data_IF_806193260732
#
_entry.id   IF_806193260732
#
_cell.length_a   1.000
_cell.length_b   1.000
_cell.length_c   1.000
_cell.angle_alpha   90.00
_cell.angle_beta   90.00
_cell.angle_gamma   90.00
#
_symmetry.space_group_name_H-M   'P 1'
#
loop_
_entity.id
_entity.type
_entity.pdbx_description
1 polymer ?
#
# COMPACT_ATOMS: atom_id res chain seq x y z
N UNK A 1 1.55 21.42 -4.39
CA UNK A 1 2.69 20.02 -3.74
C UNK A 1 2.04 19.49 -5.77
N UNK A 2 2.83 19.39 -6.30
CA UNK A 2 2.71 18.99 -8.11
C UNK A 2 2.95 17.81 -7.71
N UNK A 3 1.98 16.80 -7.15
CA UNK A 3 2.00 15.58 -7.14
C UNK A 3 2.73 14.65 -8.84
N UNK A 4 3.39 13.73 -8.24
CA UNK A 4 4.39 12.96 -9.52
C UNK A 4 3.05 12.27 -10.34
N UNK A 5 3.10 12.40 -11.69
CA UNK A 5 1.96 11.82 -12.63
C UNK A 5 1.51 10.59 -11.99
N UNK A 6 0.68 10.44 -11.71
CA UNK A 6 -0.50 9.46 -10.34
C UNK A 6 -2.14 9.69 -10.53
N UNK A 7 -2.65 9.69 -11.09
CA UNK A 7 -4.10 9.70 -11.65
C UNK A 7 -4.56 10.03 -9.98
N UNK A 8 -4.90 10.79 -9.27
CA UNK A 8 -6.04 11.31 -8.74
C UNK A 8 -5.75 12.39 -7.74
N UNK A 9 -6.42 13.56 -8.03
CA UNK A 9 -6.22 14.79 -7.45
C UNK A 9 -7.09 16.71 -7.92
N UNK A 10 -8.29 16.09 -8.40
CA UNK A 10 -9.11 17.27 -8.24
C UNK A 10 -10.06 17.42 -7.10
N UNK A 11 -10.02 18.57 -6.63
CA UNK A 11 -10.59 19.31 -5.16
C UNK A 11 -11.95 18.69 -5.33
N UNK A 12 -13.23 18.75 -6.41
CA UNK A 12 -13.90 18.38 -6.68
C UNK A 12 -14.85 16.90 -6.33
N UNK A 13 -13.82 15.88 -6.44
CA UNK A 13 -14.17 14.36 -6.39
C UNK A 13 -14.01 13.96 -4.40
N UNK A 14 -13.35 14.45 -3.69
CA UNK A 14 -13.67 13.99 -2.41
C UNK A 14 -14.66 14.28 -1.85
N UNK A 15 -15.73 15.06 -2.11
CA UNK A 15 -16.74 14.95 -1.70
C UNK A 15 -18.13 13.85 -2.44
N UNK A 16 -17.47 13.46 -3.90
CA UNK A 16 -18.22 12.40 -4.02
C UNK A 16 -17.78 11.07 -3.34
N UNK A 17 -16.54 10.83 -3.17
CA UNK A 17 -15.97 9.76 -2.41
C UNK A 17 -16.51 9.27 -1.38
N UNK A 18 -16.69 10.41 -0.48
CA UNK A 18 -17.50 10.48 1.00
C UNK A 18 -18.75 9.77 0.84
N UNK A 19 -19.61 10.01 -0.30
CA UNK A 19 -20.83 9.70 -0.66
C UNK A 19 -21.13 8.55 -0.67
N UNK A 20 -20.04 7.73 -1.71
CA UNK A 20 -19.91 6.33 -2.23
C UNK A 20 -18.82 5.19 -0.48
N UNK A 21 -19.14 5.86 0.23
CA UNK A 21 -18.27 5.54 1.70
C UNK A 21 -16.87 5.08 1.41
N UNK A 22 -16.15 5.59 0.73
CA UNK A 22 -14.48 5.40 0.20
C UNK A 22 -14.04 6.96 0.37
N UNK A 23 -12.76 6.42 1.05
CA UNK A 23 -11.78 7.13 2.44
C UNK A 23 -10.41 7.46 1.36
N UNK A 24 -10.79 8.92 0.91
CA UNK A 24 -9.17 9.35 -0.23
C UNK A 24 -8.19 9.29 0.61
N UNK A 25 -6.62 8.68 0.43
CA UNK A 25 -4.91 8.41 0.59
C UNK A 25 -4.64 9.62 -0.12
N UNK A 26 -3.35 10.50 0.30
CA UNK A 26 -2.62 11.17 -0.36
C UNK A 26 -1.64 10.09 -1.04
N UNK A 27 -0.81 11.02 -1.43
CA UNK A 27 0.29 9.73 -2.36
C UNK A 27 2.05 10.86 -2.55
N UNK A 28 2.18 11.60 -1.52
CA UNK A 28 3.95 11.80 -1.52
C UNK A 28 4.27 13.07 -0.43
N UNK A 29 5.23 12.38 -0.01
CA UNK A 29 5.80 13.55 0.85
C UNK A 29 7.68 13.78 1.06
N UNK A 30 8.11 12.89 0.05
CA UNK A 30 9.55 12.15 0.50
C UNK A 30 10.27 13.52 -0.67
N UNK A 31 10.22 13.69 -1.85
CA UNK A 31 10.91 14.75 -2.80
C UNK A 31 9.62 16.01 -3.06
N UNK A 32 10.22 16.75 -3.86
CA UNK A 32 9.49 18.12 -4.08
C UNK A 32 10.48 18.87 -5.12
N UNK A 33 9.48 19.23 -6.43
CA UNK A 33 9.96 19.66 -7.70
C UNK A 33 9.72 21.63 -6.72
N UNK A 34 10.56 22.16 -7.70
CA UNK A 34 10.16 23.39 -7.35
C UNK A 34 9.14 24.41 -8.22
N UNK A 35 8.65 25.31 -8.26
CA UNK A 35 7.42 25.85 -9.07
C UNK A 35 7.81 25.78 -10.69
N UNK A 36 8.58 26.99 -10.89
CA UNK A 36 9.49 26.99 -11.74
C UNK A 36 11.20 26.59 -12.44
N UNK A 37 11.67 26.56 -11.26
CA UNK A 37 12.95 26.05 -11.45
C UNK A 37 13.17 24.43 -10.41
N UNK A 38 14.34 24.28 -9.86
CA UNK A 38 14.70 23.34 -9.01
C UNK A 38 14.15 23.27 -7.92
N UNK A 39 14.52 24.29 -7.18
CA UNK A 39 14.28 24.77 -5.74
C UNK A 39 13.19 26.29 -4.97
N UNK A 40 12.79 26.54 -6.14
CA UNK A 40 11.48 28.20 -5.87
C UNK A 40 10.14 27.35 -5.59
N UNK A 41 10.17 27.23 -4.01
CA UNK A 41 8.96 26.14 -3.92
C UNK A 41 8.41 27.34 -3.44
N UNK A 42 6.78 27.06 -3.42
CA UNK A 42 5.62 27.79 -3.19
C UNK A 42 4.50 27.47 -2.73
N UNK A 43 3.76 27.55 -1.40
CA UNK A 43 2.85 27.46 -1.14
C UNK A 43 3.06 25.65 -0.29
N UNK A 44 4.05 25.75 1.15
CA UNK A 44 5.09 27.03 1.23
C UNK A 44 5.96 27.06 0.59
N UNK A 45 6.12 28.40 0.62
CA UNK A 45 7.79 28.61 0.71
C UNK A 45 8.59 28.28 1.33
N UNK A 46 10.08 27.56 1.02
CA UNK A 46 10.82 27.03 1.61
C UNK A 46 12.62 26.96 0.80
N UNK A 47 13.46 27.75 2.06
CA UNK A 47 14.50 27.81 1.50
C UNK A 47 15.46 26.16 1.22
N UNK A 48 16.67 26.62 0.69
CA UNK A 48 17.57 25.32 0.02
C UNK A 48 17.97 24.80 1.45
N UNK A 49 17.74 25.07 2.89
CA UNK A 49 18.04 24.57 4.26
C UNK A 49 17.01 23.46 4.76
N UNK A 50 15.79 23.24 3.64
CA UNK A 50 14.51 22.54 3.66
C UNK A 50 15.09 21.11 2.90
N UNK A 51 16.15 21.16 2.08
CA UNK A 51 16.66 19.72 0.98
C UNK A 51 17.56 19.04 1.74
N UNK A 52 17.93 18.02 1.40
CA UNK A 52 19.08 17.15 2.01
C UNK A 52 20.68 17.96 1.56
N UNK A 53 21.57 17.58 2.47
CA UNK A 53 22.36 18.46 2.34
C UNK A 53 23.26 17.95 1.16
N UNK A 54 23.14 16.36 0.80
CA UNK A 54 23.71 15.47 -0.27
C UNK A 54 22.85 15.24 -1.28
N UNK A 55 21.92 16.12 -1.27
CA UNK A 55 20.93 15.83 -3.02
C UNK A 55 21.86 16.44 -3.70
N UNK A 56 21.41 15.78 -5.16
CA UNK A 56 22.20 15.65 -6.51
C UNK A 56 22.50 17.19 -6.92
N UNK A 57 21.31 17.99 -7.14
CA UNK A 57 21.30 19.79 -6.72
C UNK A 57 22.18 20.75 -6.94
N UNK A 58 22.71 20.40 -5.41
CA UNK A 58 23.95 20.60 -4.61
C UNK A 58 25.27 20.78 -5.80
N UNK A 59 25.41 19.27 -6.47
CA UNK A 59 26.65 18.68 -7.16
C UNK A 59 27.00 19.16 -8.77
N UNK A 60 27.63 20.17 -8.75
CA UNK A 60 28.14 20.56 -10.25
C UNK A 60 28.55 19.45 -11.15
N UNK A 61 28.78 18.46 -10.50
CA UNK A 61 29.26 17.30 -11.49
C UNK A 61 27.92 16.61 -12.04
N UNK A 62 27.08 15.85 -10.81
CA UNK A 62 25.77 15.49 -10.95
C UNK A 62 24.66 16.18 -11.57
N UNK A 63 24.53 17.18 -11.38
CA UNK A 63 23.78 18.22 -11.90
C UNK A 63 24.43 19.82 -12.34
N UNK A 64 24.72 19.69 -13.42
CA UNK A 64 25.94 20.72 -13.86
C UNK A 64 24.77 21.82 -14.31
N UNK A 65 23.61 21.31 -14.13
CA UNK A 65 22.45 22.82 -15.14
C UNK A 65 21.73 22.92 -13.70
N UNK A 66 21.73 22.29 -12.47
CA UNK A 66 21.05 23.14 -11.52
C UNK A 66 21.62 24.95 -11.08
N UNK A 67 20.12 25.57 -11.04
CA UNK A 67 20.95 26.56 -10.32
C UNK A 67 21.67 26.94 -9.18
N UNK A 68 21.55 25.69 -8.50
CA UNK A 68 21.66 25.33 -7.00
C UNK A 68 23.65 24.52 -6.59
N UNK A 69 23.55 24.16 -8.07
CA UNK A 69 25.24 23.57 -7.67
C UNK A 69 25.98 24.44 -7.18
N UNK A 70 27.08 24.60 -6.22
CA UNK A 70 27.85 25.16 -5.18
C UNK A 70 26.97 25.89 -4.18
N UNK A 71 25.69 25.67 -4.24
CA UNK A 71 25.49 26.00 -2.02
C UNK A 71 26.33 26.09 -1.65
N UNK A 72 26.68 27.01 -0.93
CA UNK A 72 27.61 26.48 0.83
C UNK A 72 27.02 25.44 1.22
N UNK A 73 27.41 24.42 2.16
CA UNK A 73 26.58 23.33 2.89
C UNK A 73 26.34 24.29 4.24
N UNK A 74 26.25 25.38 4.79
CA UNK A 74 26.06 25.72 5.65
C UNK A 74 24.24 26.49 5.52
N UNK A 75 24.18 26.36 4.09
CA UNK A 75 23.38 26.95 3.43
C UNK A 75 21.97 25.77 3.12
N UNK A 76 22.54 24.64 3.18
CA UNK A 76 21.69 23.32 2.90
C UNK A 76 21.59 23.17 4.11
N UNK A 77 20.32 21.89 4.24
CA UNK A 77 19.55 21.34 5.20
C UNK A 77 20.66 20.23 5.77
N UNK A 78 20.41 19.70 7.06
CA UNK A 78 20.93 18.21 7.32
C UNK A 78 21.02 16.98 6.21
N UNK A 79 21.93 15.96 6.16
CA UNK A 79 22.23 14.83 5.62
C UNK A 79 21.26 14.27 5.65
N UNK A 80 20.65 12.93 4.62
CA UNK A 80 20.15 11.81 4.50
C UNK A 80 20.02 11.24 5.80
N UNK A 81 18.97 10.61 6.47
CA UNK A 81 18.96 10.15 7.99
C UNK A 81 19.55 9.05 7.50
N UNK A 82 19.81 7.97 8.84
CA UNK A 82 20.51 6.62 8.64
C UNK A 82 19.86 5.64 9.59
N UNK A 83 18.92 4.94 8.95
CA UNK A 83 17.98 3.77 9.97
C UNK A 83 18.85 3.04 9.67
N UNK A 84 20.09 2.68 10.36
CA UNK A 84 21.20 1.52 10.70
C UNK A 84 20.42 0.34 11.39
N UNK A 85 19.00 0.86 12.12
CA UNK A 85 18.12 -0.28 12.77
C UNK A 85 17.01 -1.11 11.80
N UNK A 86 17.06 -0.64 10.81
CA UNK A 86 16.28 -1.53 9.43
C UNK A 86 16.36 -1.52 8.72
N UNK A 87 17.50 -0.45 8.25
CA UNK A 87 17.91 -0.52 6.58
C UNK A 87 18.90 -1.67 6.07
N UNK A 88 18.98 -2.64 5.52
CA UNK A 88 20.40 -3.22 4.84
C UNK A 88 21.23 -2.55 3.98
N UNK A 89 20.48 -1.67 4.13
CA UNK A 89 20.92 -0.97 2.65
C UNK A 89 22.40 0.12 3.68
N UNK A 90 23.46 -0.13 3.04
CA UNK A 90 24.93 0.32 4.05
C UNK A 90 25.20 1.60 3.97
N UNK A 91 24.32 2.20 5.08
CA UNK A 91 24.42 4.25 5.09
C UNK A 91 23.61 5.31 5.37
N UNK A 92 22.41 5.11 4.56
CA UNK A 92 21.20 6.46 4.55
C UNK A 92 20.15 5.92 4.00
N UNK A 93 19.00 6.71 3.73
CA UNK A 93 17.98 6.74 2.82
C UNK A 93 18.31 7.00 1.72
N UNK A 94 17.44 6.65 1.17
CA UNK A 94 17.72 6.71 -0.49
C UNK A 94 17.45 7.92 -1.29
N UNK A 95 18.11 8.66 -1.81
CA UNK A 95 18.44 9.93 -2.47
C UNK A 95 17.33 9.23 -3.87
N UNK A 96 16.29 10.48 -4.25
CA UNK A 96 15.79 10.28 -5.39
C UNK A 96 16.30 11.74 -6.42
N UNK A 97 17.87 11.28 -7.38
CA UNK A 97 17.99 12.18 -8.32
C UNK A 97 16.77 13.22 -9.12
N UNK A 98 15.81 12.95 -9.71
CA UNK A 98 14.58 13.76 -10.61
C UNK A 98 14.01 15.02 -9.48
N UNK A 99 14.40 14.55 -7.99
CA UNK A 99 13.17 15.73 -7.42
C UNK A 99 14.68 15.99 -6.46
N UNK A 100 13.84 17.40 -5.72
CA UNK A 100 14.96 17.29 -4.53
C UNK A 100 14.22 16.86 -3.03
N UNK A 101 15.08 15.87 -2.51
CA UNK A 101 14.66 15.20 -0.88
C UNK A 101 14.64 16.07 0.07
N UNK A 102 13.95 15.82 0.57
CA UNK A 102 13.53 17.12 1.63
C UNK A 102 13.71 16.28 3.11
N UNK A 103 14.55 17.24 3.71
CA UNK A 103 14.63 17.13 5.20
C UNK A 103 13.94 16.90 5.89
N UNK A 104 13.69 15.91 6.32
CA UNK A 104 12.44 15.83 7.08
C UNK A 104 12.99 15.80 9.02
N UNK A 105 14.49 16.33 9.24
CA UNK A 105 15.03 16.63 10.69
C UNK A 105 14.95 18.28 10.40
N UNK A 106 14.60 18.68 9.32
CA UNK A 106 14.06 20.09 9.71
C UNK A 106 12.60 20.78 10.24
N UNK A 107 12.86 21.26 11.21
CA UNK A 107 11.67 21.62 12.37
C UNK A 107 10.53 22.33 11.11
N UNK A 108 10.63 22.82 10.41
CA UNK A 108 9.87 23.74 9.37
C UNK A 108 9.33 22.94 8.48
N UNK A 109 9.75 22.07 7.98
CA UNK A 109 9.46 20.60 7.07
C UNK A 109 8.23 19.99 7.90
N UNK A 110 8.59 19.35 8.62
CA UNK A 110 7.82 18.63 9.67
C UNK A 110 6.42 19.60 9.72
N UNK A 111 6.52 20.48 10.48
CA UNK A 111 5.10 21.52 10.65
C UNK A 111 4.58 21.72 9.77
N UNK A 112 5.33 22.05 8.44
CA UNK A 112 4.57 22.22 7.37
C UNK A 112 3.71 20.82 6.64
N UNK A 113 4.60 20.04 6.82
CA UNK A 113 3.78 18.71 6.40
C UNK A 113 2.31 17.83 7.44
N UNK A 114 2.81 18.19 8.99
CA UNK A 114 1.27 18.57 9.51
C UNK A 114 0.11 19.26 9.59
N UNK A 115 0.37 20.37 9.14
CA UNK A 115 -0.17 21.37 8.70
C UNK A 115 -1.49 21.05 7.37
N UNK A 116 -0.57 20.54 6.40
CA UNK A 116 -0.83 19.36 5.37
C UNK A 116 -1.51 18.12 5.44
N UNK A 117 -1.25 17.79 5.97
CA UNK A 117 -1.82 16.04 6.11
C UNK A 117 -3.48 17.43 7.30
N UNK A 118 -3.60 17.53 8.03
CA UNK A 118 -4.54 18.58 8.62
C UNK A 118 -5.19 19.16 8.19
N UNK A 119 -4.97 20.14 7.08
CA UNK A 119 -5.71 20.24 6.26
C UNK A 119 -6.45 19.81 5.31
N UNK A 120 -5.99 18.48 4.59
CA UNK A 120 -6.45 17.38 4.09
C UNK A 120 -7.76 16.52 4.96
N UNK A 121 -7.07 16.33 6.25
CA UNK A 121 -8.33 15.66 6.53
C UNK A 121 -9.47 16.68 6.75
N UNK A 122 -9.33 18.10 6.76
CA UNK A 122 -10.91 18.97 6.58
C UNK A 122 -11.17 18.95 5.29
N UNK A 123 -10.42 18.40 4.41
CA UNK A 123 -10.97 18.21 3.00
C UNK A 123 -11.71 17.21 3.03
N UNK A 124 -11.72 15.79 3.76
CA UNK A 124 -11.97 15.11 4.19
C UNK A 124 -11.84 13.36 3.98
N UNK A 125 -10.15 13.69 3.34
CA UNK A 125 -9.23 12.71 3.40
C UNK A 125 -8.92 11.86 5.16
N UNK A 126 -8.85 10.59 5.28
CA UNK A 126 -8.62 9.96 6.09
C UNK A 126 -7.76 8.99 6.89
N UNK A 127 -6.72 8.92 5.90
CA UNK A 127 -4.84 7.87 5.63
C UNK A 127 -4.43 8.63 4.69
N UNK A 128 -3.38 8.01 4.45
CA UNK A 128 -2.10 8.33 3.82
C UNK A 128 -1.89 7.18 3.35
N UNK A 129 -1.21 7.42 2.33
CA UNK A 129 -0.66 6.59 1.14
C UNK A 129 0.69 7.08 1.17
N UNK A 130 2.12 6.33 2.04
CA UNK A 130 3.49 7.58 1.46
C UNK A 130 4.08 6.87 0.72
N UNK A 131 4.60 7.55 -0.29
CA UNK A 131 5.53 7.32 -1.54
C UNK A 131 7.16 7.14 -0.70
N UNK A 132 7.68 6.20 -1.20
CA UNK A 132 9.27 6.02 -1.71
C UNK A 132 9.61 6.35 0.15
N UNK A 133 8.56 5.42 0.77
CA UNK A 133 9.14 5.72 2.48
C UNK A 133 10.72 5.14 2.76
N UNK A 134 11.00 4.23 1.62
CA UNK A 134 13.05 4.57 2.19
C UNK A 134 13.73 5.53 1.74
N UNK A 135 13.16 6.46 1.65
CA UNK A 135 13.77 8.07 1.14
C UNK A 135 14.01 8.70 2.79
N UNK A 136 13.28 8.35 3.84
CA UNK A 136 13.38 9.41 4.80
C UNK A 136 13.33 8.01 6.20
N UNK A 137 13.31 8.72 7.41
CA UNK A 137 13.68 7.89 8.42
C UNK A 137 11.90 7.67 8.86
N UNK A 138 11.56 6.51 9.04
CA UNK A 138 10.45 6.38 10.16
C UNK A 138 9.92 6.51 10.71
N UNK A 139 10.49 6.77 11.57
CA UNK A 139 10.32 7.73 13.07
C UNK A 139 9.40 8.93 12.76
N UNK A 140 9.92 9.84 11.59
CA UNK A 140 9.19 11.32 11.15
C UNK A 140 7.85 10.31 10.71
N UNK A 141 7.34 9.37 10.21
CA UNK A 141 6.26 8.97 10.22
C UNK A 141 5.22 9.07 10.81
N UNK A 142 5.75 8.22 12.00
CA UNK A 142 5.38 8.17 13.75
C UNK A 142 5.26 9.38 13.90
N UNK A 143 5.89 10.85 13.76
CA UNK A 143 5.05 11.76 14.26
C UNK A 143 3.89 12.40 13.12
N UNK A 144 4.35 12.38 12.23
CA UNK A 144 2.94 12.60 11.08
C UNK A 144 1.70 12.28 11.39
N UNK A 145 1.90 10.77 11.56
CA UNK A 145 0.60 9.72 12.17
C UNK A 145 0.39 10.78 13.23
N UNK A 146 1.11 10.32 14.57
CA UNK A 146 0.43 10.70 15.98
C UNK A 146 -0.24 12.02 15.92
N UNK A 147 0.24 12.85 15.09
CA UNK A 147 -0.25 14.33 14.97
C UNK A 147 -1.73 14.59 14.06
N UNK A 148 -1.49 14.01 12.65
CA UNK A 148 -2.34 13.74 12.28
C UNK A 148 -3.95 13.01 12.11
N UNK A 149 -3.14 11.70 13.03
CA UNK A 149 -4.00 10.77 13.41
C UNK A 149 -5.22 10.11 11.99
N UNK A 150 -4.83 9.63 11.22
CA UNK A 150 -5.28 8.83 10.21
C UNK A 150 -6.01 7.65 10.40
N UNK A 151 -7.39 7.39 10.22
CA UNK A 151 -8.08 5.82 9.96
C UNK A 151 -6.71 4.60 9.84
N UNK A 152 -6.32 4.86 8.73
CA UNK A 152 -5.34 3.72 8.18
C UNK A 152 -4.13 4.94 7.52
N UNK A 153 -2.59 4.13 7.90
CA UNK A 153 -1.79 4.34 7.10
C UNK A 153 -1.28 3.10 5.74
N UNK A 154 -0.51 3.24 4.63
CA UNK A 154 0.54 2.65 4.31
C UNK A 154 1.29 3.06 3.77
N UNK A 155 2.66 2.23 3.72
CA UNK A 155 4.02 2.96 2.79
C UNK A 155 4.33 2.13 1.47
N UNK A 156 4.72 2.63 0.81
CA UNK A 156 5.60 1.90 -0.46
C UNK A 156 6.93 1.72 0.07
N UNK A 157 7.46 0.86 0.49
CA UNK A 157 8.72 0.42 1.10
C UNK A 157 9.15 -0.56 -0.22
N UNK A 158 10.56 -0.02 -0.75
CA UNK A 158 11.50 -1.04 -1.81
C UNK A 158 10.96 -2.49 -1.73
N UNK A 159 10.55 -2.58 -3.02
CA UNK A 159 10.01 -3.54 -3.35
C UNK A 159 10.56 -5.12 -3.34
N UNK A 160 12.02 -5.00 -2.69
CA UNK A 160 12.94 -6.61 -2.76
C UNK A 160 13.34 -6.27 -1.33
N UNK A 161 12.96 -5.75 -0.66
CA UNK A 161 13.78 -5.50 0.70
C UNK A 161 12.62 -6.15 2.20
N UNK A 162 11.90 -7.15 1.76
CA UNK A 162 11.15 -8.12 3.11
C UNK A 162 11.22 -8.00 4.43
N UNK A 163 12.84 -8.18 4.72
CA UNK A 163 13.25 -7.69 6.55
C UNK A 163 13.00 -6.66 6.31
N UNK A 164 13.86 -5.07 6.00
CA UNK A 164 13.43 -3.87 6.11
C UNK A 164 12.19 -3.33 6.25
N UNK A 165 11.15 -4.07 5.17
CA UNK A 165 9.86 -3.64 5.06
C UNK A 165 9.40 -4.07 6.70
N UNK A 166 9.59 -5.04 7.34
CA UNK A 166 9.43 -5.44 8.91
C UNK A 166 9.50 -4.54 9.79
N UNK A 167 11.52 -3.83 9.36
CA UNK A 167 11.97 -3.03 10.68
C UNK A 167 11.12 -1.34 10.36
N UNK A 168 10.81 -0.84 9.35
CA UNK A 168 10.42 0.00 8.91
C UNK A 168 8.92 -0.07 9.45
N UNK A 169 8.01 -0.83 9.19
CA UNK A 169 6.73 -0.87 9.96
C UNK A 169 7.01 -0.88 11.75
N UNK A 170 7.84 -1.59 12.17
CA UNK A 170 8.20 -1.26 13.77
C UNK A 170 8.68 0.56 14.06
N UNK A 171 9.49 0.95 13.16
CA UNK A 171 9.42 2.03 13.63
C UNK A 171 8.79 3.39 12.76
N UNK A 172 7.66 3.16 12.62
CA UNK A 172 6.35 3.88 12.15
C UNK A 172 5.22 3.83 13.40
N UNK A 173 5.36 3.25 14.15
CA UNK A 173 4.32 3.47 15.45
C UNK A 173 4.32 4.15 16.26
N UNK A 174 3.16 4.78 17.05
CA UNK A 174 3.18 6.18 17.28
C UNK A 174 3.50 6.36 18.77
N UNK A 175 3.48 4.87 19.28
CA UNK A 175 3.30 4.48 20.78
C UNK A 175 4.84 4.59 21.29
N UNK A 176 5.56 3.48 20.64
CA UNK A 176 6.78 2.94 20.66
C UNK A 176 7.57 2.05 19.64
N UNK A 177 8.22 1.47 19.52
CA UNK A 177 8.84 0.47 17.99
C UNK A 177 8.56 -0.55 18.32
N UNK A 178 7.60 -1.32 16.83
CA UNK A 178 7.03 -2.46 16.96
C UNK A 178 5.56 -2.82 17.62
N UNK A 179 5.03 -1.57 19.07
CA UNK A 179 3.63 -1.83 18.80
C UNK A 179 3.07 -1.58 17.08
N UNK A 180 2.51 -2.68 16.45
CA UNK A 180 2.06 -3.34 15.56
C UNK A 180 0.34 -2.53 15.54
N UNK A 181 -0.07 -1.98 16.69
CA UNK A 181 -1.60 -1.41 16.82
C UNK A 181 -1.64 -0.10 16.22
N UNK A 182 -0.01 0.59 16.64
CA UNK A 182 0.32 2.37 15.93
C UNK A 182 0.91 2.29 15.30
N UNK A 183 1.52 0.94 14.19
CA UNK A 183 2.51 0.97 13.36
C UNK A 183 1.51 1.21 11.73
N UNK A 184 2.14 2.03 10.73
CA UNK A 184 1.64 1.92 9.37
C UNK A 184 1.94 0.66 8.90
N UNK A 185 0.97 0.67 7.67
CA UNK A 185 0.75 -0.61 7.02
C UNK A 185 1.98 -0.80 5.82
N UNK A 186 2.54 -2.09 5.14
CA UNK A 186 3.30 -1.39 3.90
C UNK A 186 2.51 -2.39 2.65
N UNK A 187 3.00 -1.99 1.31
CA UNK A 187 2.49 -2.84 0.82
C UNK A 187 3.27 -4.22 0.29
N UNK A 188 2.36 -4.92 0.26
CA UNK A 188 3.07 -6.40 -0.03
C UNK A 188 3.75 -6.92 -1.20
N UNK A 189 4.77 -6.34 -1.35
CA UNK A 189 5.48 -6.65 -2.51
C UNK A 189 6.45 -7.99 -2.30
N UNK A 190 6.29 -8.60 -1.47
CA UNK A 190 6.53 -10.00 -1.59
C UNK A 190 5.63 -11.14 -1.69
N UNK A 191 4.26 -11.10 -1.12
CA UNK A 191 3.22 -11.05 -2.21
C UNK A 191 3.05 -11.13 -3.66
N UNK A 192 3.05 -9.65 -4.32
CA UNK A 192 3.00 -9.61 -5.06
C UNK A 192 4.42 -10.18 -6.31
N UNK A 193 5.17 -9.95 -6.15
CA UNK A 193 6.18 -10.40 -6.38
C UNK A 193 6.27 -12.22 -7.15
N UNK A 194 5.47 -12.77 -5.42
CA UNK A 194 5.74 -14.20 -6.02
C UNK A 194 4.58 -14.73 -6.73
N UNK A 195 3.72 -14.13 -6.66
CA UNK A 195 2.49 -14.14 -7.37
C UNK A 195 2.91 -14.08 -8.81
N UNK A 196 3.32 -12.91 -9.24
CA UNK A 196 3.85 -12.89 -10.46
C UNK A 196 4.83 -13.39 -11.16
N UNK A 197 6.08 -13.81 -10.18
CA UNK A 197 6.76 -14.56 -10.95
C UNK A 197 6.46 -16.14 -11.12
N UNK A 198 5.16 -16.22 -10.32
CA UNK A 198 4.97 -18.22 -10.15
C UNK A 198 3.28 -18.40 -10.54
N UNK A 199 3.44 -17.77 -11.57
CA UNK A 199 1.86 -17.77 -12.72
C UNK A 199 1.71 -19.16 -13.12
N UNK A 200 0.80 -19.89 -12.65
CA UNK A 200 0.50 -21.68 -12.86
C UNK A 200 1.08 -22.81 -11.89
N UNK A 201 2.05 -22.07 -11.40
CA UNK A 201 3.12 -22.63 -9.91
C UNK A 201 2.67 -22.65 -8.56
N UNK A 202 1.62 -23.02 -8.60
CA UNK A 202 0.92 -23.30 -7.75
C UNK A 202 1.83 -23.57 -6.04
N UNK A 203 2.51 -24.63 -6.25
CA UNK A 203 3.65 -25.32 -5.01
C UNK A 203 4.25 -23.88 -3.81
N UNK A 204 4.78 -22.82 -5.63
CA UNK A 204 5.16 -21.87 -4.89
C UNK A 204 4.74 -20.53 -4.17
N UNK A 205 3.50 -20.95 -3.88
CA UNK A 205 2.24 -20.01 -3.25
C UNK A 205 2.16 -21.02 -1.75
N UNK A 206 2.55 -21.57 -1.57
CA UNK A 206 2.66 -22.14 0.10
C UNK A 206 4.17 -21.75 0.87
N UNK A 207 5.10 -21.05 -0.02
CA UNK A 207 6.29 -20.35 0.54
C UNK A 207 6.40 -20.00 1.90
N UNK A 208 5.64 -19.49 2.91
CA UNK A 208 5.44 -18.89 3.89
C UNK A 208 4.82 -19.65 4.81
N UNK A 209 3.94 -21.15 5.22
CA UNK A 209 3.07 -21.54 5.38
C UNK A 209 1.37 -20.93 6.04
N UNK A 210 1.57 -19.82 6.44
CA UNK A 210 0.72 -19.11 6.75
C UNK A 210 0.18 -17.82 6.07
N UNK A 211 0.42 -18.15 4.93
CA UNK A 211 0.11 -17.11 3.41
C UNK A 211 1.78 -15.94 2.99
N UNK A 212 1.68 -16.01 1.26
CA UNK A 212 2.72 -15.05 1.05
C UNK A 212 3.16 -14.08 2.01
N UNK A 213 4.39 -13.60 1.48
CA UNK A 213 5.25 -12.74 1.90
C UNK A 213 4.54 -11.96 3.44
N UNK A 214 4.39 -10.82 3.32
CA UNK A 214 4.11 -10.33 4.89
C UNK A 214 2.86 -10.84 5.68
N UNK A 215 1.73 -11.18 4.80
CA UNK A 215 0.75 -11.97 5.38
C UNK A 215 1.49 -13.45 6.49
N UNK A 216 2.18 -14.57 5.64
CA UNK A 216 2.79 -15.73 6.18
C UNK A 216 3.74 -15.17 7.68
N UNK A 217 4.10 -14.17 7.46
CA UNK A 217 5.46 -13.64 8.40
C UNK A 217 5.16 -13.33 9.78
N UNK A 218 5.60 -14.26 10.43
CA UNK A 218 5.86 -14.59 11.61
C UNK A 218 7.14 -13.91 12.94
N UNK A 219 7.99 -13.69 11.72
CA UNK A 219 9.19 -13.52 12.25
C UNK A 219 9.40 -12.52 13.49
N UNK A 220 9.88 -12.58 14.64
CA UNK A 220 9.81 -12.20 15.95
C UNK A 220 8.33 -12.60 17.11
N UNK A 221 7.53 -13.35 16.71
CA UNK A 221 6.38 -14.16 16.90
C UNK A 221 5.19 -12.62 16.56
N UNK A 222 6.00 -11.84 16.13
CA UNK A 222 4.20 -10.90 15.51
C UNK A 222 3.76 -11.34 14.21
N UNK A 223 2.43 -10.80 14.19
CA UNK A 223 1.31 -10.76 13.30
C UNK A 223 1.09 -10.06 12.58
N UNK A 224 2.11 -10.29 11.33
CA UNK A 224 2.97 -9.07 10.60
C UNK A 224 1.66 -8.83 9.28
N UNK A 225 0.87 -9.90 8.95
CA UNK A 225 -0.45 -9.77 8.61
C UNK A 225 -1.35 -8.61 8.65
N UNK A 226 -1.12 -7.85 10.24
CA UNK A 226 -2.14 -7.44 10.40
C UNK A 226 -1.70 -5.56 9.87
N UNK A 227 -0.31 -5.76 8.93
CA UNK A 227 0.09 -4.59 8.09
C UNK A 227 0.55 -4.59 6.90
N UNK A 228 0.29 -6.03 6.55
CA UNK A 228 0.26 -6.22 4.30
C UNK A 228 -0.97 -5.72 4.02
N UNK A 229 -0.38 -4.83 3.49
CA UNK A 229 -1.57 -4.27 2.04
C UNK A 229 -1.04 -5.14 0.75
N UNK A 230 -1.73 -5.65 0.20
CA UNK A 230 -1.52 -6.77 -0.84
C UNK A 230 -2.61 -6.20 -2.07
N UNK A 231 -1.65 -6.49 -3.29
CA UNK A 231 -2.77 -5.69 -4.45
C UNK A 231 -1.96 -6.69 -5.81
N UNK A 232 -2.36 -6.97 -6.53
CA UNK A 232 -2.07 -7.28 -8.07
C UNK A 232 -1.52 -6.28 -8.95
N UNK A 233 -1.26 -5.30 -8.36
CA UNK A 233 -1.07 -4.21 -9.30
C UNK A 233 -1.06 -2.93 -9.20
N UNK A 234 -0.37 -1.61 -9.78
CA UNK A 234 -0.12 -0.46 -8.90
C UNK A 234 -0.51 -0.04 -10.18
N UNK A 235 -0.27 2.01 -9.83
CA UNK A 235 0.43 2.80 -11.47
C UNK A 235 1.91 2.59 -11.92
N UNK A 236 2.63 2.29 -10.77
CA UNK A 236 4.20 2.38 -11.35
C UNK A 236 4.31 0.66 -12.04
N UNK A 237 3.83 -0.55 -11.49
CA UNK A 237 4.56 -1.93 -11.87
C UNK A 237 3.09 -2.24 -12.83
N UNK A 238 2.41 -1.53 -13.73
CA UNK A 238 1.21 -1.52 -14.34
C UNK A 238 1.79 -0.89 -15.67
N UNK A 239 1.26 -1.49 -17.19
CA UNK A 239 1.17 -0.58 -17.91
C UNK A 239 1.04 0.68 -17.61
N UNK A 240 1.72 1.63 -18.72
CA UNK A 240 1.89 3.46 -18.40
C UNK A 240 2.86 3.77 -19.38
N UNK A 241 2.36 4.67 -19.90
CA UNK A 241 3.21 5.43 -21.21
C UNK A 241 3.46 6.97 -20.59
N UNK A 242 4.84 7.07 -21.30
CA UNK A 242 5.29 8.44 -21.43
C UNK A 242 4.45 9.68 -21.72
N UNK A 243 4.80 10.87 -21.75
CA UNK A 243 4.11 12.02 -22.07
C UNK A 243 3.63 12.25 -23.47
N UNK A 244 4.65 11.56 -24.48
CA UNK A 244 4.58 11.63 -25.58
C UNK A 244 3.31 10.30 -26.21
N UNK A 245 2.71 9.18 -25.10
CA UNK A 245 1.84 8.42 -25.41
C UNK A 245 2.19 7.07 -25.36
N UNK A 246 3.93 7.10 -25.92
CA UNK A 246 4.33 6.00 -26.41
C UNK A 246 4.18 5.03 -24.93
N UNK A 247 4.74 3.28 -24.74
CA UNK A 247 5.06 3.07 -23.96
C UNK A 247 5.53 3.22 -22.72
N UNK A 248 5.56 3.25 -21.73
CA UNK A 248 6.84 3.68 -20.96
C UNK A 248 8.05 1.99 -20.95
N UNK A 249 9.24 2.13 -21.04
CA UNK A 249 9.87 0.82 -21.09
C UNK A 249 10.21 -0.14 -19.46
N UNK A 250 9.84 -1.28 -20.15
CA UNK A 250 10.23 -2.19 -19.07
C UNK A 250 8.47 -2.31 -18.10
N UNK A 251 7.14 -1.55 -18.60
CA UNK A 251 6.29 -1.30 -18.45
C UNK A 251 5.40 -1.18 -19.39
N UNK A 252 5.36 -2.06 -20.71
CA UNK A 252 4.84 -1.91 -21.92
C UNK A 252 3.41 -3.08 -21.89
N UNK A 253 3.05 -3.79 -20.29
CA UNK A 253 2.42 -4.73 -20.17
C UNK A 253 2.22 -4.61 -18.64
N UNK A 254 0.81 -5.24 -18.28
CA UNK A 254 0.58 -5.17 -16.50
C UNK A 254 1.51 -6.44 -16.61
N UNK A 255 2.10 -6.95 -15.02
CA UNK A 255 2.33 -8.05 -14.85
C UNK A 255 1.39 -9.32 -14.64
N UNK A 256 0.16 -9.02 -15.01
CA UNK A 256 -0.96 -10.19 -14.47
C UNK A 256 -1.66 -10.06 -16.83
N UNK A 257 -1.36 -11.11 -17.21
CA UNK A 257 -2.63 -10.59 -18.28
C UNK A 257 -3.44 -11.21 -18.12
N UNK A 258 -4.54 -10.05 -18.78
CA UNK A 258 -5.86 -9.76 -18.61
C UNK A 258 -7.01 -11.17 -19.52
N UNK A 259 -6.66 -12.13 -18.34
CA UNK A 259 -7.44 -13.74 -18.45
C UNK A 259 -6.89 -14.81 -17.20
N UNK A 260 -6.90 -15.94 -17.01
CA UNK A 260 -6.79 -16.97 -16.13
C UNK A 260 -5.44 -15.47 -14.81
N UNK A 261 -4.41 -15.14 -15.63
CA UNK A 261 -3.53 -14.71 -14.48
C UNK A 261 -3.89 -13.42 -13.75
N UNK A 262 -4.64 -13.09 -13.77
CA UNK A 262 -5.10 -11.31 -12.96
C UNK A 262 -6.15 -12.05 -12.43
N UNK A 263 -7.27 -13.03 -12.54
CA UNK A 263 -8.66 -13.27 -12.21
C UNK A 263 -7.77 -14.27 -10.77
N UNK A 264 -7.31 -14.92 -11.07
CA UNK A 264 -6.21 -16.02 -10.06
C UNK A 264 -5.53 -15.26 -9.11
N UNK A 265 -4.60 -14.26 -9.20
CA UNK A 265 -4.38 -13.25 -8.49
C UNK A 265 -4.87 -12.45 -7.54
N UNK A 266 -6.21 -11.98 -8.23
CA UNK A 266 -7.30 -11.59 -7.31
C UNK A 266 -8.02 -12.38 -6.23
N UNK A 267 -8.68 -13.65 -6.37
CA UNK A 267 -8.68 -14.80 -6.25
C UNK A 267 -7.88 -15.23 -4.47
N UNK A 268 -6.36 -14.98 -4.81
CA UNK A 268 -5.83 -14.85 -3.89
C UNK A 268 -5.64 -13.54 -2.68
N UNK A 269 -5.48 -12.21 -3.28
CA UNK A 269 -5.44 -11.72 -2.49
C UNK A 269 -6.89 -10.85 -1.71
N UNK A 270 -7.65 -11.45 -2.29
CA UNK A 270 -8.86 -10.93 -2.02
C UNK A 270 -9.56 -11.96 -0.64
N UNK A 271 -9.19 -12.96 -0.68
CA UNK A 271 -9.73 -14.43 0.13
C UNK A 271 -8.94 -14.23 1.03
N UNK A 272 -7.25 -13.70 1.28
CA UNK A 272 -6.70 -14.21 1.92
C UNK A 272 -6.76 -13.08 3.02
N UNK A 273 -6.04 -13.27 4.13
CA UNK A 273 -5.81 -12.38 5.39
C UNK A 273 -5.06 -10.87 4.43
N UNK A 274 -4.57 -10.01 5.87
CA UNK A 274 -4.01 -8.39 5.53
C UNK A 274 -4.89 -7.66 4.61
N UNK A 275 -5.20 -6.53 3.81
CA UNK A 275 -5.97 -5.71 3.40
C UNK A 275 -5.41 -5.12 1.84
N UNK A 276 -6.23 -5.94 1.25
CA UNK A 276 -6.80 -5.98 -0.32
C UNK A 276 -6.80 -4.24 -0.93
N UNK A 277 -6.04 -3.91 -1.88
CA UNK A 277 -6.12 -2.95 -2.59
C UNK A 277 -6.33 -3.58 -4.53
N UNK A 278 -7.28 -3.32 -4.82
CA UNK A 278 -7.79 -3.50 -6.40
C UNK A 278 -7.35 -2.19 -7.34
N UNK A 279 -6.58 -2.79 -8.30
CA UNK A 279 -6.23 -1.80 -9.44
C UNK A 279 -6.95 -1.07 -10.17
N UNK A 280 -7.17 0.03 -10.12
CA UNK A 280 -8.44 1.03 -10.93
C UNK A 280 -8.72 -0.04 -12.36
N UNK A 281 -7.48 -0.02 -12.98
CA UNK A 281 -7.66 -0.47 -14.36
C UNK A 281 -8.19 -1.99 -14.43
N UNK A 282 -8.07 -2.34 -13.53
CA UNK A 282 -8.49 -4.05 -13.37
C UNK A 282 -10.25 -4.07 -13.48
N UNK A 283 -10.40 -2.82 -12.16
CA UNK A 283 -12.04 -2.73 -12.00
C UNK A 283 -12.91 -2.27 -12.95
N UNK A 284 -12.20 -0.90 -13.05
CA UNK A 284 -13.29 -0.23 -14.85
C UNK A 284 -12.88 -0.24 -15.91
N UNK A 285 -11.36 -0.68 -16.19
CA UNK A 285 -11.10 -0.29 -17.45
C UNK A 285 -11.35 -1.76 -18.09
N UNK A 286 -10.57 -2.93 -17.77
CA UNK A 286 -10.54 -4.16 -18.42
C UNK A 286 -12.07 -4.91 -18.68
N UNK A 287 -12.79 -4.57 -18.40
CA UNK A 287 -14.29 -5.12 -19.04
C UNK A 287 -14.93 -5.69 -17.72
N UNK A 288 -16.43 -6.12 -18.51
CA UNK A 288 -17.89 -6.39 -17.23
C UNK A 288 -17.46 -7.71 -16.39
N UNK A 289 -16.65 -8.49 -16.87
CA UNK A 289 -16.47 -9.91 -16.75
C UNK A 289 -15.11 -10.09 -15.54
N UNK A 290 -14.45 -9.39 -15.61
CA UNK A 290 -13.24 -9.08 -14.75
C UNK A 290 -13.79 -8.24 -13.39
N UNK A 291 -14.75 -7.09 -13.56
CA UNK A 291 -15.87 -6.37 -12.28
C UNK A 291 -16.20 -7.49 -12.00
N UNK A 292 -17.02 -8.15 -12.03
CA UNK A 292 -17.88 -8.88 -11.78
C UNK A 292 -17.07 -9.86 -10.72
N UNK A 293 -16.07 -10.72 -11.09
CA UNK A 293 -15.47 -11.96 -10.88
C UNK A 293 -14.65 -11.08 -9.30
N UNK A 294 -13.65 -9.79 -9.44
CA UNK A 294 -13.48 -8.83 -8.27
C UNK A 294 -14.67 -8.33 -7.44
N UNK A 295 -16.05 -8.47 -7.78
CA UNK A 295 -17.19 -7.62 -6.91
C UNK A 295 -17.42 -8.91 -6.34
N UNK A 296 -17.59 -9.88 -6.92
CA UNK A 296 -17.89 -11.34 -6.06
C UNK A 296 -16.61 -11.66 -4.89
N UNK A 297 -15.68 -11.98 -5.34
CA UNK A 297 -14.47 -12.41 -4.31
C UNK A 297 -14.70 -11.08 -3.43
N UNK A 298 -14.64 -9.54 -3.51
CA UNK A 298 -15.32 -8.62 -2.22
C UNK A 298 -16.44 -8.92 -1.73
N UNK A 299 -17.50 -9.33 -2.24
CA UNK A 299 -18.23 -10.44 -1.54
C UNK A 299 -18.36 -11.53 -0.73
N UNK A 300 -17.82 -12.18 -1.11
CA UNK A 300 -17.37 -13.35 -0.42
C UNK A 300 -16.48 -13.03 1.30
N UNK A 301 -15.08 -12.36 0.69
CA UNK A 301 -14.37 -11.91 2.06
C UNK A 301 -15.43 -11.08 2.94
N UNK A 302 -15.97 -9.98 2.64
CA UNK A 302 -17.19 -9.79 3.22
C UNK A 302 -18.72 -10.34 4.14
N UNK A 303 -18.72 -11.02 3.17
CA UNK A 303 -20.00 -12.19 4.27
C UNK A 303 -19.46 -13.04 5.07
N UNK A 304 -17.77 -13.92 4.73
CA UNK A 304 -17.23 -14.69 5.24
C UNK A 304 -16.72 -13.54 6.99
N UNK A 305 -16.54 -12.21 6.51
CA UNK A 305 -16.03 -11.75 7.56
C UNK A 305 -14.71 -11.79 7.89
N UNK A 306 -13.71 -11.82 6.94
CA UNK A 306 -12.61 -12.02 6.50
C UNK A 306 -11.76 -10.54 7.01
N UNK A 307 -11.23 -10.49 7.45
CA UNK A 307 -9.78 -9.19 7.91
C UNK A 307 -8.36 -9.79 8.11
N UNK A 308 -7.54 -8.43 8.10
CA UNK A 308 -6.29 -8.51 8.31
C UNK A 308 -5.60 -9.75 9.06
N UNK A 309 -6.43 -9.92 10.43
CA UNK A 309 -6.45 -10.12 11.72
C UNK A 309 -6.68 -11.76 11.34
N UNK A 310 -7.39 -12.48 10.27
CA UNK A 310 -7.84 -13.62 10.04
C UNK A 310 -6.60 -14.91 10.04
N UNK A 311 -6.82 -15.78 10.71
CA UNK A 311 -6.27 -17.13 10.55
C UNK A 311 -6.27 -17.38 9.12
N UNK A 312 -5.38 -17.97 8.71
CA UNK A 312 -5.17 -18.77 7.13
C UNK A 312 -4.58 -20.38 7.31
N UNK A 313 -5.35 -20.71 6.96
CA UNK A 313 -4.80 -23.07 6.84
C UNK A 313 -4.67 -22.99 5.30
N UNK A 314 -3.44 -23.02 4.87
CA UNK A 314 -2.94 -23.87 3.61
C UNK A 314 -3.21 -25.63 3.49
N UNK A 315 -3.56 -25.68 2.40
CA UNK A 315 -4.15 -26.97 2.01
C UNK A 315 -3.05 -28.12 1.37
N UNK A 316 -2.72 -28.92 2.76
CA UNK A 316 -1.30 -29.98 2.13
C UNK A 316 -1.72 -30.94 1.13
N UNK A 317 -2.96 -31.16 0.96
CA UNK A 317 -3.58 -32.49 -0.02
C UNK A 317 -3.74 -31.67 -1.17
N UNK A 318 -4.34 -30.57 -1.46
CA UNK A 318 -4.30 -29.37 -2.41
C UNK A 318 -2.96 -29.51 -3.40
N UNK A 319 -1.86 -29.13 -2.66
CA UNK A 319 -0.04 -29.05 -2.95
C UNK A 319 0.16 -30.35 -3.21
N UNK A 320 0.29 -31.32 -2.74
CA UNK A 320 0.58 -32.51 -3.36
C UNK A 320 -0.38 -32.63 -4.69
N UNK A 321 -1.59 -31.83 -5.28
CA UNK A 321 -2.41 -32.07 -6.31
C UNK A 321 -1.49 -31.47 -7.13
N UNK A 322 -0.55 -30.61 -6.96
CA UNK A 322 -0.43 -29.16 -7.60
C UNK A 322 -1.23 -27.93 -7.82
N UNK A 323 -2.37 -27.68 -6.91
CA UNK A 323 -3.26 -26.86 -6.57
C UNK A 323 -2.66 -25.89 -5.77
N UNK A 324 -3.21 -24.70 -5.22
CA UNK A 324 -2.99 -23.67 -4.57
C UNK A 324 -4.52 -23.68 -3.66
N UNK A 325 -4.64 -24.56 -2.09
CA UNK A 325 -5.97 -24.01 -1.55
C UNK A 325 -5.64 -23.43 0.33
N UNK A 326 -6.79 -22.67 0.49
CA UNK A 326 -6.56 -22.33 1.74
C UNK A 326 -8.17 -22.25 2.54
N UNK A 327 -7.80 -22.61 3.97
CA UNK A 327 -9.34 -22.39 4.50
C UNK A 327 -8.82 -20.59 5.32
N UNK A 328 -9.58 -19.94 5.04
CA UNK A 328 -9.17 -18.31 5.53
C UNK A 328 -10.53 -18.38 7.07
N UNK A 329 -10.14 -18.37 7.99
CA UNK A 329 -11.04 -18.38 9.14
C UNK A 329 -11.32 -16.44 9.20
N UNK A 330 -13.03 -16.15 8.96
CA UNK A 330 -13.85 -15.15 9.38
C UNK A 330 -14.26 -14.42 10.51
N UNK A 331 -14.34 -13.96 10.63
CA UNK A 331 -15.14 -13.22 11.44
C UNK A 331 -16.85 -14.16 12.35
N UNK A 332 -17.24 -14.32 10.65
CA UNK A 332 -19.01 -14.63 10.95
C UNK A 332 -18.63 -16.23 10.31
N UNK A 333 -17.48 -16.63 9.18
CA UNK A 333 -17.77 -17.68 8.95
C UNK A 333 -16.69 -18.14 8.16
N UNK A 334 -15.99 -19.35 7.48
CA UNK A 334 -14.96 -19.87 7.09
C UNK A 334 -15.04 -19.14 5.19
N UNK A 335 -14.11 -18.68 4.95
CA UNK A 335 -13.68 -18.67 3.18
C UNK A 335 -12.47 -20.03 2.66
N UNK A 336 -13.47 -20.79 1.80
CA UNK A 336 -12.34 -21.76 1.45
C UNK A 336 -12.24 -21.03 -0.05
N UNK A 337 -10.75 -21.16 -0.59
CA UNK A 337 -10.82 -20.76 -2.14
C UNK A 337 -9.53 -22.01 -2.42
N UNK A 338 -9.61 -22.53 -3.76
CA UNK A 338 -8.93 -22.98 -4.84
C UNK A 338 -8.26 -22.04 -5.79
N UNK A 339 -7.12 -22.24 -5.73
CA UNK A 339 -5.95 -21.70 -7.74
C UNK A 339 -5.41 -22.38 -8.06
N UNK A 340 -5.95 -22.72 -9.61
CA UNK A 340 -5.47 -23.74 -10.28
C UNK A 340 -6.40 -25.36 -10.04
N UNK A 341 -6.24 -25.82 -11.17
CA UNK A 341 -6.78 -27.26 -11.30
C UNK A 341 -8.12 -27.15 -11.36
N UNK A 342 -8.77 -28.10 -11.05
CA UNK A 342 -10.33 -28.70 -10.80
C UNK A 342 -10.62 -28.84 -9.21
N UNK A 343 -12.18 -29.64 -9.44
CA UNK A 343 -12.65 -29.61 -7.93
C UNK A 343 -12.07 -31.38 -7.90
N UNK A 344 -11.93 -31.81 -9.27
CA UNK A 344 -11.00 -33.51 -8.58
C UNK A 344 -9.49 -32.88 -8.25
N UNK A 345 -9.06 -32.42 -8.48
CA UNK A 345 -7.89 -31.78 -7.78
C UNK A 345 -7.35 -31.39 -6.15
N UNK A 346 -9.14 -30.28 -5.94
CA UNK A 346 -9.11 -29.94 -4.67
C UNK A 346 -10.38 -29.25 -4.49
N UNK A 347 -11.37 -29.54 -3.42
CA UNK A 347 -12.69 -28.40 -2.93
C UNK A 347 -12.35 -28.58 -1.50
N UNK A 348 -13.40 -27.93 -0.78
CA UNK A 348 -13.68 -28.17 0.72
C UNK A 348 -13.85 -29.73 1.53
N UNK A 349 -14.96 -30.59 0.89
CA UNK A 349 -14.96 -31.95 1.10
C UNK A 349 -13.46 -32.22 1.14
N UNK A 350 -12.70 -32.38 0.27
CA UNK A 350 -11.01 -32.88 0.07
C UNK A 350 -10.19 -32.64 1.40
N UNK A 351 -11.18 -32.18 2.04
CA UNK A 351 -10.17 -31.79 3.41
C UNK A 351 -11.38 -31.75 4.42
N UNK A 352 -12.36 -32.54 4.18
CA UNK A 352 -13.73 -32.73 5.42
C UNK A 352 -14.41 -31.88 5.94
N UNK A 353 -14.32 -30.49 4.98
CA UNK A 353 -15.05 -29.43 5.50
C UNK A 353 -16.58 -29.70 4.86
N UNK A 354 -17.18 -29.13 5.70
CA UNK A 354 -18.83 -29.22 5.13
C UNK A 354 -19.68 -27.88 5.67
N UNK A 355 -20.99 -27.70 5.26
CA UNK A 355 -21.89 -27.21 5.48
C UNK A 355 -20.97 -25.66 4.63
N UNK A 356 -20.78 -25.50 3.50
CA UNK A 356 -20.55 -24.06 2.86
C UNK A 356 -21.14 -24.19 1.45
N UNK A 357 -21.19 -23.37 0.63
CA UNK A 357 -21.90 -23.11 -0.68
C UNK A 357 -20.53 -22.44 -1.86
N UNK A 358 -20.91 -22.28 -2.93
CA UNK A 358 -19.87 -21.85 -3.64
C UNK A 358 -20.56 -20.61 -3.79
N UNK A 359 -19.45 -19.38 -3.67
CA UNK A 359 -19.72 -17.82 -3.63
C UNK A 359 -19.00 -17.19 -5.19
N UNK A 360 -18.30 -17.58 -5.55
CA UNK A 360 -17.61 -17.05 -6.91
C UNK A 360 -16.66 -18.26 -7.57
N UNK A 361 -16.88 -18.29 -8.94
CA UNK A 361 -15.58 -19.16 -9.95
C UNK A 361 -15.09 -18.38 -10.88
N UNK A 362 -14.35 -19.08 -11.45
CA UNK A 362 -13.72 -18.59 -12.68
C UNK A 362 -12.62 -19.52 -13.25
N UNK A 363 -11.83 -18.99 -14.25
CA UNK A 363 -10.72 -19.70 -15.11
C UNK A 363 -9.86 -20.40 -13.98
N UNK A 364 -9.96 -21.83 -13.98
CA UNK A 364 -8.88 -22.34 -12.40
C UNK A 364 -8.90 -21.55 -10.90
N UNK A 365 -10.11 -21.18 -11.16
CA UNK A 365 -10.00 -20.90 -9.28
C UNK A 365 -11.51 -20.90 -8.85
N UNK A 366 -11.75 -20.85 -7.74
CA UNK A 366 -13.21 -21.16 -6.78
C UNK A 366 -13.25 -20.83 -5.28
N UNK A 367 -14.01 -19.92 -5.28
CA UNK A 367 -14.07 -19.64 -3.80
C UNK A 367 -15.47 -20.22 -2.90
N UNK A 368 -15.34 -20.50 -2.04
CA UNK A 368 -16.74 -20.98 -1.28
C UNK A 368 -16.76 -20.23 0.28
N UNK A 369 -17.63 -20.39 0.89
CA UNK A 369 -17.94 -19.62 1.92
C UNK A 369 -19.13 -20.21 2.79
N UNK A 370 -18.53 -20.78 3.97
CA UNK A 370 -19.41 -22.05 5.09
C UNK A 370 -19.47 -20.69 6.75
N UNK A 371 -20.97 -20.35 6.63
CA UNK A 371 -21.99 -19.22 7.87
C UNK A 371 -22.61 -20.34 8.35
N UNK A 372 -23.00 -19.67 9.31
CA UNK A 372 -24.02 -20.83 10.10
C UNK A 372 -25.35 -21.16 9.43
N UNK A 373 -25.91 -21.93 9.22
CA UNK A 373 -26.93 -22.65 8.38
C UNK A 373 -27.00 -22.74 6.93
N UNK A 374 -25.71 -22.21 6.15
CA UNK A 374 -25.37 -22.58 5.13
C UNK A 374 -26.42 -21.62 4.34
N UNK A 375 -26.49 -20.46 4.40
CA UNK A 375 -27.50 -20.00 3.77
C UNK A 375 -27.67 -19.63 1.96
N UNK A 376 -28.29 -19.23 1.45
CA UNK A 376 -28.24 -18.91 -0.04
C UNK A 376 -27.17 -17.75 0.05
N UNK A 377 -26.44 -17.43 -1.19
CA UNK A 377 -25.48 -16.57 -1.47
C UNK A 377 -26.06 -15.23 -1.00
N UNK A 378 -25.34 -14.27 -0.31
CA UNK A 378 -25.41 -13.14 0.62
C UNK A 378 -25.01 -11.94 0.03
N UNK A 379 -25.50 -10.82 -0.41
CA UNK A 379 -24.76 -9.52 -0.68
C UNK A 379 -24.26 -8.87 0.84
N UNK A 380 -23.05 -8.37 0.81
CA UNK A 380 -22.64 -7.72 1.95
C UNK A 380 -23.19 -6.43 2.17
N UNK A 381 -23.93 -6.27 3.30
CA UNK A 381 -24.64 -4.71 3.56
C UNK A 381 -23.19 -3.32 2.90
N UNK A 382 -23.89 -2.83 2.46
CA UNK A 382 -22.82 -1.31 2.40
C UNK A 382 -22.93 -0.58 3.62
N UNK A 383 -22.08 -0.05 4.03
CA UNK A 383 -21.79 0.93 4.77
C UNK A 383 -22.12 2.21 4.90
N UNK A 384 -22.43 3.17 5.66
CA UNK A 384 -23.61 4.64 5.34
C UNK A 384 -22.17 5.36 5.12
N UNK A 385 -22.57 6.37 4.14
CA UNK A 385 -21.46 7.39 3.69
C UNK A 385 -20.68 8.09 5.34
N UNK A 386 -19.50 8.39 4.98
CA UNK A 386 -18.80 9.10 5.80
C UNK A 386 -18.97 10.51 6.16
N UNK A 387 -18.87 10.90 7.59
CA UNK A 387 -19.52 12.32 7.50
C UNK A 387 -18.63 13.02 6.83
N UNK A 388 -18.82 14.52 6.36
CA UNK A 388 -18.23 15.51 5.80
C UNK A 388 -17.26 16.44 6.90
N UNK A 389 -15.98 16.63 7.04
CA UNK A 389 -15.73 17.72 7.94
C UNK A 389 -16.01 18.67 7.49
N UNK A 390 -15.87 19.88 8.46
CA UNK A 390 -15.51 21.62 8.25
C UNK A 390 -14.06 21.76 7.85
N UNK A 391 -14.08 21.84 6.66
CA UNK A 391 -12.67 22.49 5.85
C UNK A 391 -11.58 23.49 6.67
N UNK A 392 -10.90 23.67 7.06
CA UNK A 392 -9.73 24.13 7.20
C UNK A 392 -8.62 25.10 6.77
N UNK A 393 -8.56 26.36 6.41
CA UNK A 393 -7.83 27.10 5.93
C UNK A 393 -5.84 26.67 6.28
N UNK A 394 -5.14 26.51 5.47
CA UNK A 394 -3.50 26.57 6.14
C UNK A 394 -3.27 27.10 7.21
N UNK A 395 -3.69 28.17 7.23
CA UNK A 395 -3.32 29.49 8.34
C UNK A 395 -4.03 29.48 9.36
N UNK A 396 -5.19 28.58 9.11
CA UNK A 396 -5.98 28.44 10.68
C UNK A 396 -5.24 27.19 11.28
N UNK A 397 -4.61 26.48 10.84
CA UNK A 397 -3.95 25.27 11.39
C UNK A 397 -2.66 25.64 12.23
N UNK A 398 -2.56 25.82 13.50
CA UNK A 398 -1.43 25.98 14.14
C UNK A 398 -0.72 24.31 14.89
N UNK A 399 0.41 24.65 14.75
CA UNK A 399 1.32 23.48 14.63
C UNK A 399 2.22 23.56 16.23
N UNK A 400 2.07 23.83 16.73
CA UNK A 400 3.37 24.03 17.93
C UNK A 400 4.74 23.08 18.02
N UNK A 401 5.97 23.75 18.37
CA UNK A 401 7.38 22.96 18.55
C UNK A 401 6.87 21.74 19.25
N UNK A 402 6.12 21.52 20.37
CA UNK A 402 5.63 20.51 21.07
C UNK A 402 5.09 18.85 20.07
N UNK A 403 4.48 19.22 19.28
CA UNK A 403 4.44 18.88 17.78
C UNK A 403 5.00 17.44 16.99
N UNK A 404 6.42 18.56 16.88
CA UNK A 404 7.06 18.10 15.84
C UNK A 404 8.10 16.65 16.32
N UNK A 405 7.83 16.48 17.24
CA UNK A 405 8.77 14.95 18.14
C UNK A 405 7.67 14.11 18.41
N UNK A 406 7.98 13.07 18.39
CA UNK A 406 7.25 11.72 19.24
C UNK A 406 6.45 11.70 20.77
#
# INVERSE_FOLDING_TARGET
MKLGHGACGETGHVGVQQNDCTAPLLDSTNHRDGTDSWADFKSPDWGLNTITRNDDAFDPIRQPNSPIKNTPVAQRGAEEERPSEYASHGGTTYEYGDFRDIDHTNKQVRRDIIKYLLQLKSFGYRGWRYDMVHGYHAKRLAVYNKRSNPTFSVGEYEWHAHADQRGWIKYTATSEPGDLKTASSVFDFTTFGTLKNNKGQYRNWYAFDNGLGMMGDTTEGKPWKQRAVTFVENHDTGYRTKPNGSPEKDHEKDSFANNWEVEQAYAYVLTHTGVPCVYWKHYFDWGGDLRERIKALINARKVAGVHSGSDLYVQQNAKAKGVYAARVKGSKGDLYVRVGGTDADWQPSSSNYKDYREYAAGEGWRVWVGILNNPAVQQASLKQPLPVPEYKKPEDIDVPDAWLDL
#
